data_IF_884368228181
#
_entry.id   IF_884368228181
#
_cell.length_a   1.000
_cell.length_b   1.000
_cell.length_c   1.000
_cell.angle_alpha   90.00
_cell.angle_beta   90.00
_cell.angle_gamma   90.00
#
_symmetry.space_group_name_H-M   'P 1'
#
loop_
_entity.id
_entity.type
_entity.pdbx_description
1 polymer ?
#
# COMPACT_ATOMS: atom_id res chain seq x y z
N UNK A 1 26.94 -1.21 -39.23
CA UNK A 1 27.09 -0.44 -38.11
C UNK A 1 25.37 -0.67 -37.37
N UNK A 2 25.31 -1.62 -37.08
CA UNK A 2 23.82 -2.05 -36.71
C UNK A 2 23.55 -1.56 -35.13
N UNK A 3 22.46 0.17 -35.16
CA UNK A 3 22.10 0.54 -34.06
C UNK A 3 21.48 -0.77 -33.29
N UNK A 4 21.78 -0.45 -32.19
CA UNK A 4 20.90 -1.56 -31.24
C UNK A 4 19.58 -0.27 -31.02
N UNK A 5 18.51 -1.01 -31.03
CA UNK A 5 17.26 -0.56 -31.00
C UNK A 5 17.15 -0.89 -29.36
N UNK A 6 17.72 0.05 -28.39
CA UNK A 6 17.28 -0.68 -27.07
C UNK A 6 15.70 -0.43 -27.03
N UNK A 7 15.42 -1.93 -26.60
CA UNK A 7 13.69 -2.01 -26.44
C UNK A 7 13.61 -1.25 -25.32
N UNK A 8 12.82 -0.15 -25.56
CA UNK A 8 11.64 0.32 -24.50
C UNK A 8 10.72 -0.43 -23.84
N UNK A 9 10.70 -1.13 -22.51
CA UNK A 9 9.81 -2.44 -22.38
C UNK A 9 8.53 -1.70 -22.84
N UNK A 10 7.92 -2.39 -23.18
CA UNK A 10 6.56 -2.43 -23.35
C UNK A 10 5.68 -1.88 -22.45
N UNK A 11 4.89 -1.33 -22.34
CA UNK A 11 3.42 -0.90 -21.16
C UNK A 11 3.38 -2.09 -20.22
N UNK A 12 2.81 -3.31 -21.03
CA UNK A 12 3.03 -4.35 -19.89
C UNK A 12 3.60 -5.43 -19.61
N UNK A 13 4.69 -4.77 -19.87
CA UNK A 13 6.15 -5.37 -19.35
C UNK A 13 6.28 -4.46 -17.91
N UNK A 14 6.18 -3.51 -17.94
CA UNK A 14 6.22 -2.25 -16.89
C UNK A 14 5.23 -2.92 -15.23
N UNK A 15 3.39 -2.95 -16.12
CA UNK A 15 2.52 -3.69 -15.36
C UNK A 15 3.21 -4.63 -14.68
N UNK A 16 3.43 -5.50 -15.54
CA UNK A 16 3.96 -6.84 -14.85
C UNK A 16 4.99 -6.97 -13.75
N UNK A 17 6.07 -6.15 -14.00
CA UNK A 17 7.02 -5.78 -12.99
C UNK A 17 6.82 -5.17 -11.71
N UNK A 18 5.61 -4.02 -11.66
CA UNK A 18 4.75 -3.75 -10.49
C UNK A 18 4.44 -4.52 -9.92
N UNK A 19 3.43 -4.82 -10.62
CA UNK A 19 2.68 -6.48 -9.61
C UNK A 19 3.54 -7.36 -9.32
N UNK A 20 4.29 -7.94 -9.95
CA UNK A 20 5.66 -8.83 -9.44
C UNK A 20 5.83 -8.73 -8.26
N UNK A 21 6.68 -7.44 -8.14
CA UNK A 21 7.43 -6.21 -7.07
C UNK A 21 6.38 -6.65 -6.39
N UNK A 22 5.91 -6.06 -6.52
CA UNK A 22 4.23 -5.69 -4.99
C UNK A 22 3.98 -6.86 -4.69
N UNK A 23 3.70 -7.67 -5.87
CA UNK A 23 3.04 -9.45 -4.82
C UNK A 23 4.64 -9.81 -4.29
N UNK A 24 5.65 -9.54 -4.94
CA UNK A 24 6.50 -10.54 -3.98
C UNK A 24 7.39 -9.55 -2.20
N UNK A 25 6.83 -8.34 -2.53
CA UNK A 25 7.00 -7.23 -1.30
C UNK A 25 6.08 -8.17 -0.45
N UNK A 26 4.77 -7.88 -0.30
CA UNK A 26 3.64 -8.63 0.35
C UNK A 26 3.97 -9.79 0.66
N UNK A 27 4.67 -10.59 -0.38
CA UNK A 27 5.20 -11.81 0.23
C UNK A 27 6.34 -12.26 1.54
N UNK A 28 7.16 -11.50 0.84
CA UNK A 28 8.33 -11.29 2.04
C UNK A 28 7.66 -10.36 3.32
N UNK A 29 7.01 -9.51 3.51
CA UNK A 29 6.37 -9.09 4.70
C UNK A 29 5.87 -10.29 5.55
N UNK A 30 4.76 -10.93 5.04
CA UNK A 30 4.06 -11.69 5.82
C UNK A 30 5.18 -12.96 5.87
N UNK A 31 5.88 -13.46 5.29
CA UNK A 31 6.65 -14.79 5.52
C UNK A 31 7.67 -14.05 6.60
N UNK A 32 8.00 -13.06 6.86
CA UNK A 32 9.34 -12.25 7.66
C UNK A 32 8.29 -11.80 9.08
N UNK A 33 6.99 -12.30 8.76
CA UNK A 33 6.33 -11.80 10.28
C UNK A 33 4.92 -12.15 10.17
N UNK A 34 4.71 -13.62 10.06
CA UNK A 34 3.74 -14.09 10.17
C UNK A 34 2.31 -13.77 11.08
N UNK A 35 1.29 -13.45 9.95
CA UNK A 35 0.49 -12.54 10.84
C UNK A 35 -0.34 -13.13 12.20
N UNK A 36 -0.64 -12.51 13.29
CA UNK A 36 -1.34 -13.07 14.36
C UNK A 36 -3.01 -13.16 14.32
N UNK A 37 -3.33 -14.42 13.89
CA UNK A 37 -4.71 -14.61 13.72
C UNK A 37 -5.69 -14.34 15.20
N UNK A 38 -5.74 -13.77 16.23
CA UNK A 38 -6.46 -13.75 16.92
C UNK A 38 -7.74 -12.67 17.03
N UNK A 39 -8.41 -12.99 17.64
CA UNK A 39 -9.96 -12.58 17.29
C UNK A 39 -9.82 -10.69 17.21
N UNK A 40 -9.10 -10.29 18.46
CA UNK A 40 -8.65 -9.25 18.48
C UNK A 40 -8.51 -8.13 17.35
N UNK A 41 -7.35 -8.90 17.10
CA UNK A 41 -6.57 -8.30 15.66
C UNK A 41 -7.41 -8.27 14.68
N UNK A 42 -8.40 -9.45 14.05
CA UNK A 42 -8.61 -9.82 13.28
C UNK A 42 -10.29 -9.13 13.32
N UNK A 43 -10.86 -8.49 14.25
CA UNK A 43 -11.84 -7.35 14.70
C UNK A 43 -11.27 -5.84 14.05
N UNK A 44 -10.15 -5.69 14.46
CA UNK A 44 -9.44 -4.40 14.17
C UNK A 44 -9.25 -4.45 12.72
N UNK A 45 -8.86 -4.97 12.21
CA UNK A 45 -8.26 -5.68 10.74
C UNK A 45 -9.03 -5.25 10.15
N UNK A 46 -11.04 -6.03 10.25
CA UNK A 46 -12.10 -5.63 9.58
C UNK A 46 -12.64 -4.55 9.58
N UNK A 47 -12.55 -3.66 10.46
CA UNK A 47 -12.93 -1.79 10.56
C UNK A 47 -11.95 -0.96 9.90
N UNK A 48 -10.37 -1.46 9.99
CA UNK A 48 -9.86 -0.84 9.29
C UNK A 48 -9.77 -0.66 7.65
N UNK A 49 -10.04 -2.24 7.46
CA UNK A 49 -10.08 -2.34 5.76
C UNK A 49 -11.35 -1.57 4.93
N UNK A 50 -12.73 -1.44 5.63
CA UNK A 50 -13.66 -1.00 5.31
C UNK A 50 -13.16 0.85 5.72
N UNK A 51 -12.50 0.83 7.06
CA UNK A 51 -12.00 2.66 6.63
C UNK A 51 -10.99 3.01 5.60
N UNK A 52 -9.90 2.07 5.13
CA UNK A 52 -9.23 2.07 4.43
C UNK A 52 -9.88 1.93 2.66
N UNK A 53 -10.70 1.41 2.48
CA UNK A 53 -11.70 1.29 1.42
C UNK A 53 -12.21 2.71 1.43
N UNK A 54 -12.72 3.57 2.02
CA UNK A 54 -13.79 4.37 2.26
C UNK A 54 -12.68 5.68 2.04
N UNK A 55 -11.67 5.71 2.70
CA UNK A 55 -10.53 6.78 2.46
C UNK A 55 -10.06 7.32 0.89
N UNK A 56 -9.99 5.99 -0.21
CA UNK A 56 -9.61 5.99 -1.07
C UNK A 56 -10.65 6.57 -2.05
N UNK A 57 -12.08 6.03 -1.97
CA UNK A 57 -13.55 6.55 -2.32
C UNK A 57 -13.69 8.41 -2.26
N UNK A 58 -12.88 8.52 -0.51
CA UNK A 58 -13.62 10.04 -0.21
C UNK A 58 -11.96 10.97 -1.43
N UNK A 59 -12.37 11.61 -2.11
CA UNK A 59 -11.41 12.63 -2.77
C UNK A 59 -11.85 14.05 -2.25
N UNK A 60 -10.39 14.61 -1.56
CA UNK A 60 -10.56 15.74 -1.14
C UNK A 60 -10.09 16.91 -2.57
N UNK A 61 -10.62 17.66 -3.34
CA UNK A 61 -9.78 18.53 -4.00
C UNK A 61 -8.99 19.61 -3.87
N UNK A 62 -7.83 19.70 -3.42
CA UNK A 62 -6.99 20.44 -3.02
C UNK A 62 -6.65 21.60 -4.21
N UNK A 63 -6.74 22.86 -4.20
CA UNK A 63 -6.19 24.03 -5.04
C UNK A 63 -5.34 23.97 -5.20
N UNK A 64 -4.45 23.66 -5.81
CA UNK A 64 -3.18 24.42 -6.10
C UNK A 64 -2.77 25.19 -7.11
N UNK A 65 -2.65 26.46 -6.51
CA UNK A 65 -2.69 27.93 -8.20
C UNK A 65 -4.01 27.08 -8.79
N UNK A 66 -3.35 27.83 -10.22
CA UNK A 66 -4.80 27.28 -10.91
C UNK A 66 -5.20 26.14 -11.45
N UNK A 67 -4.44 24.77 -10.69
CA UNK A 67 -4.66 23.28 -10.72
C UNK A 67 -5.19 23.18 -9.30
N UNK A 68 -6.15 22.10 -9.57
CA UNK A 68 -7.20 21.22 -8.78
C UNK A 68 -6.58 19.87 -8.96
N UNK A 69 -5.73 19.78 -7.50
CA UNK A 69 -5.33 18.11 -7.36
C UNK A 69 -6.34 17.29 -6.58
N UNK A 70 -6.69 16.20 -7.25
CA UNK A 70 -7.23 15.40 -6.26
C UNK A 70 -6.33 14.44 -5.39
N UNK A 71 -6.70 14.83 -4.23
CA UNK A 71 -5.46 13.81 -3.07
C UNK A 71 -7.01 12.79 -2.10
N UNK A 72 -6.78 11.58 -2.09
CA UNK A 72 -7.65 10.45 -1.25
C UNK A 72 -7.03 10.59 0.17
N UNK A 73 -7.89 10.18 0.85
CA UNK A 73 -7.38 9.88 2.45
C UNK A 73 -6.74 9.03 2.74
N UNK A 74 -6.32 8.06 1.98
CA UNK A 74 -5.56 6.69 1.61
C UNK A 74 -4.70 6.34 2.48
N UNK A 75 -3.86 7.52 2.46
CA UNK A 75 -2.42 7.58 2.83
C UNK A 75 -2.33 7.82 4.23
N UNK A 76 -3.29 8.26 4.74
CA UNK A 76 -3.97 8.62 6.28
C UNK A 76 -4.56 7.35 6.82
N UNK A 77 -4.97 6.53 5.91
CA UNK A 77 -5.50 5.45 6.26
C UNK A 77 -4.18 4.16 7.03
N UNK A 78 -3.36 4.57 5.75
CA UNK A 78 -2.24 3.41 5.38
C UNK A 78 -1.30 3.49 6.85
N UNK A 79 -1.36 5.10 7.42
CA UNK A 79 -0.91 5.28 8.75
C UNK A 79 -1.29 5.00 10.07
N UNK A 80 -2.64 4.78 9.30
CA UNK A 80 -3.46 4.61 10.90
C UNK A 80 -3.34 2.66 10.63
N UNK A 81 -3.32 2.42 10.01
CA UNK A 81 -2.96 0.86 9.61
C UNK A 81 -1.98 0.24 10.44
N UNK A 82 -1.15 1.37 9.82
CA UNK A 82 0.43 0.79 10.35
C UNK A 82 0.73 1.01 11.97
N UNK A 83 0.13 2.29 12.47
CA UNK A 83 -0.24 2.15 13.82
C UNK A 83 -0.79 1.41 14.74
N UNK A 84 -1.80 0.85 14.14
CA UNK A 84 -2.64 0.31 15.28
C UNK A 84 -2.82 -1.04 15.14
N UNK A 85 -2.01 -2.39 13.64
CA UNK A 85 -2.30 -3.17 13.53
C UNK A 85 -0.48 -3.72 13.43
N UNK A 86 -0.36 -4.98 14.04
CA UNK A 86 1.24 -5.91 13.52
C UNK A 86 1.22 -5.23 11.81
N UNK A 87 2.92 -5.28 11.70
CA UNK A 87 3.26 -5.15 10.53
C UNK A 87 2.97 -5.76 9.13
N UNK A 88 2.71 -7.09 9.35
CA UNK A 88 2.19 -7.82 7.92
C UNK A 88 0.48 -7.77 7.98
N UNK A 89 -0.01 -7.31 8.97
CA UNK A 89 -1.53 -7.43 8.96
C UNK A 89 -1.77 -6.14 8.40
N UNK A 90 -1.37 -4.83 8.50
CA UNK A 90 -1.53 -3.63 8.42
C UNK A 90 -0.80 -3.74 6.99
N UNK A 91 0.39 -3.87 6.27
CA UNK A 91 0.10 -4.04 5.24
C UNK A 91 -0.71 -4.82 3.96
N UNK A 92 -1.26 -6.14 4.54
CA UNK A 92 -2.39 -6.91 3.72
C UNK A 92 -3.94 -6.20 4.44
N UNK A 93 -4.29 -5.35 5.26
CA UNK A 93 -5.23 -4.76 5.35
C UNK A 93 -5.24 -3.14 4.32
N UNK A 94 -4.51 -2.39 4.41
CA UNK A 94 -4.11 -1.49 3.31
C UNK A 94 -4.52 -1.85 1.90
N UNK A 95 -3.99 -2.91 1.84
CA UNK A 95 -3.74 -3.69 0.09
C UNK A 95 -5.14 -4.44 -0.36
N UNK A 96 -5.49 -4.63 0.51
CA UNK A 96 -6.97 -4.89 0.43
C UNK A 96 -8.23 -3.96 0.67
N UNK A 97 -8.40 -2.98 1.28
CA UNK A 97 -8.80 -1.65 1.09
C UNK A 97 -8.99 -1.40 -0.17
N UNK A 98 -7.49 -1.16 -0.36
CA UNK A 98 -7.30 -0.69 -1.27
C UNK A 98 -7.76 -1.07 -3.19
N UNK A 99 -7.80 -2.62 -2.76
CA UNK A 99 -8.80 -3.24 -3.74
C UNK A 99 -10.07 -3.52 -4.18
N UNK A 100 -10.51 -3.55 -2.89
CA UNK A 100 -11.75 -2.81 -2.33
C UNK A 100 -12.32 -2.20 -3.08
N UNK A 101 -11.59 -0.66 -2.94
CA UNK A 101 -11.88 0.31 -3.67
C UNK A 101 -11.78 0.96 -4.96
N UNK A 102 -10.90 0.17 -5.63
CA UNK A 102 -10.76 0.12 -6.89
C UNK A 102 -12.10 -0.65 -7.72
N UNK A 103 -12.23 -1.83 -6.49
CA UNK A 103 -13.11 -2.72 -6.72
C UNK A 103 -14.83 -1.95 -7.85
N UNK A 104 -14.89 -1.29 -6.52
CA UNK A 104 -16.03 -0.39 -6.13
C UNK A 104 -15.97 0.42 -7.33
N UNK A 105 -14.99 1.05 -7.71
CA UNK A 105 -14.99 2.37 -8.36
C UNK A 105 -14.48 1.92 -9.87
N UNK A 106 -14.90 -0.23 -9.76
CA UNK A 106 -14.87 -0.57 -11.58
C UNK A 106 -13.97 -0.09 -12.24
N UNK A 107 -12.42 -0.02 -12.02
CA UNK A 107 -11.04 0.28 -12.35
C UNK A 107 -10.83 -1.02 -13.18
N UNK A 108 -10.81 -0.58 -14.62
CA UNK A 108 -9.86 -1.54 -15.39
C UNK A 108 -9.19 -2.36 -15.14
N UNK A 109 -9.13 -4.18 -15.46
CA UNK A 109 -7.94 -4.77 -15.14
C UNK A 109 -6.43 -4.43 -14.59
N UNK A 110 -6.22 -3.87 -15.84
CA UNK A 110 -4.41 -3.60 -15.86
C UNK A 110 -4.27 -2.54 -15.21
N UNK A 111 -4.87 -1.40 -14.84
CA UNK A 111 -4.86 -0.51 -13.86
C UNK A 111 -5.09 -0.72 -12.52
N UNK A 112 -6.02 -1.74 -12.11
CA UNK A 112 -5.79 -2.19 -10.67
C UNK A 112 -4.75 -3.27 -10.31
N UNK A 113 -3.97 -3.88 -11.68
CA UNK A 113 -3.23 -4.88 -11.04
C UNK A 113 -1.77 -4.16 -10.91
N UNK A 114 -1.78 -2.67 -11.55
CA UNK A 114 -1.06 -1.85 -11.37
C UNK A 114 -0.78 -1.18 -10.41
N UNK A 115 -2.16 -0.54 -10.31
CA UNK A 115 -2.10 0.38 -8.79
C UNK A 115 -1.91 -0.74 -7.46
N UNK A 116 -2.45 -1.71 -7.54
CA UNK A 116 -2.48 -2.50 -6.12
C UNK A 116 -0.97 -3.02 -6.32
N UNK A 117 0.02 -3.01 -7.38
CA UNK A 117 1.46 -3.56 -6.90
C UNK A 117 2.28 -2.00 -6.64
N UNK A 118 1.76 -1.09 -7.24
CA UNK A 118 2.50 0.28 -7.31
C UNK A 118 2.26 0.55 -5.42
N UNK A 119 1.34 0.38 -4.71
CA UNK A 119 0.80 0.83 -3.12
C UNK A 119 1.63 0.13 -2.45
N UNK A 120 1.30 -1.57 -2.96
CA UNK A 120 2.23 -2.44 -2.47
C UNK A 120 3.48 -2.20 -2.12
N UNK A 121 4.46 -1.43 -2.75
CA UNK A 121 5.80 -1.24 -2.93
C UNK A 121 6.33 -0.11 -2.08
N UNK A 122 5.05 0.86 -2.13
CA UNK A 122 5.34 1.83 -1.21
C UNK A 122 4.83 1.40 0.22
N UNK A 123 3.66 0.82 0.57
CA UNK A 123 2.88 0.24 1.79
C UNK A 123 4.07 -0.76 2.60
N UNK A 124 4.83 -1.24 1.97
CA UNK A 124 5.35 -2.22 2.37
C UNK A 124 7.13 -1.68 2.89
N UNK A 125 7.46 -1.06 2.18
CA UNK A 125 8.61 0.04 3.17
C UNK A 125 8.19 1.19 3.81
N UNK A 126 7.11 1.54 3.91
CA UNK A 126 6.75 2.10 4.73
C UNK A 126 6.49 1.91 6.66
N UNK A 127 5.48 0.67 6.65
CA UNK A 127 5.13 -0.72 7.17
C UNK A 127 6.84 -1.05 8.12
N UNK A 128 7.39 -1.19 7.16
CA UNK A 128 9.14 -1.74 7.80
C UNK A 128 9.76 -0.67 8.37
N UNK A 129 10.09 0.19 7.28
CA UNK A 129 10.30 1.62 8.34
C UNK A 129 10.00 1.77 9.90
N UNK A 130 8.69 2.12 10.12
CA UNK A 130 7.89 2.61 10.95
C UNK A 130 8.16 1.34 12.27
N UNK A 131 8.19 -0.53 12.06
CA UNK A 131 8.31 -0.94 12.83
C UNK A 131 9.52 -1.15 13.03
N UNK A 132 10.50 -1.38 12.10
CA UNK A 132 12.35 -1.39 12.49
C UNK A 132 12.41 -0.42 13.37
N UNK A 133 12.34 0.45 12.96
CA UNK A 133 12.29 1.85 14.45
C UNK A 133 11.86 1.93 15.30
N UNK A 134 11.21 0.66 16.04
CA UNK A 134 10.45 0.69 17.37
C UNK A 134 9.24 1.30 17.61
N UNK A 135 8.36 1.28 16.52
CA UNK A 135 7.02 1.98 16.45
C UNK A 135 7.12 3.71 16.55
N UNK A 136 8.19 4.17 16.15
CA UNK A 136 8.49 5.64 16.76
C UNK A 136 8.96 6.35 17.92
N UNK A 137 9.26 4.50 19.09
CA UNK A 137 10.37 5.21 20.10
C UNK A 137 11.03 5.28 19.67
N UNK A 138 12.35 6.23 20.05
CA UNK A 138 13.18 6.91 19.92
C UNK A 138 13.65 6.22 21.60
N UNK A 139 14.56 5.13 21.54
CA UNK A 139 15.00 4.32 23.13
C UNK A 139 16.23 5.61 22.98
N UNK A 140 15.62 6.32 23.92
CA UNK A 140 16.67 7.49 24.93
C UNK A 140 17.70 6.38 25.47
N UNK A 141 18.32 6.42 24.41
CA UNK A 141 20.18 5.88 25.08
C UNK A 141 20.00 6.41 26.16
N UNK A 142 19.52 5.99 27.41
CA UNK A 142 20.36 6.33 28.90
C UNK A 142 21.61 5.36 29.23
N UNK A 143 22.95 5.82 28.63
CA UNK A 143 24.27 5.81 29.25
C UNK A 143 24.47 6.64 30.42
#
# INVERSE_FOLDING_TARGET
MKRGRGRTPGTSSLIAAVAGGGALAIGIAVLAYPPPLHGGVLRKALILVVLTAMSELISIRLQHGQSAELLTLFELAVVADMVLLPASVAVLVSVTGLALALIVQRKPPKKFVFNIGQYALGVVPAVAVYHGIGHGEFESVHG
#
